data_IF_387437925603
#
_entry.id   IF_387437925603
#
_cell.length_a   1.000
_cell.length_b   1.000
_cell.length_c   1.000
_cell.angle_alpha   90.00
_cell.angle_beta   90.00
_cell.angle_gamma   90.00
#
_symmetry.space_group_name_H-M   'P 1'
#
loop_
_entity.id
_entity.type
_entity.pdbx_description
1 polymer ?
#
# COMPACT_ATOMS: atom_id res chain seq x y z
N UNK A 1 -1.22 22.69 31.67
CA UNK A 1 -0.84 22.84 30.38
C UNK A 1 -0.38 21.29 30.59
N UNK A 2 -0.76 20.70 29.08
CA UNK A 2 -0.20 19.03 29.26
C UNK A 2 0.56 18.69 28.75
N UNK A 3 2.01 19.53 29.03
CA UNK A 3 3.36 19.43 28.68
C UNK A 3 3.64 19.28 27.38
N UNK A 4 4.80 19.36 26.62
CA UNK A 4 4.89 19.30 25.23
C UNK A 4 4.46 17.50 24.68
N UNK A 5 4.87 16.66 25.36
CA UNK A 5 4.34 15.18 25.06
C UNK A 5 2.82 15.36 24.45
N UNK A 6 1.85 16.16 25.92
CA UNK A 6 0.42 15.67 25.88
C UNK A 6 -0.31 16.55 24.49
N UNK A 7 0.60 17.91 24.41
CA UNK A 7 0.13 18.85 23.62
C UNK A 7 0.41 18.03 22.04
N UNK A 8 1.36 17.16 21.80
CA UNK A 8 1.93 16.22 20.98
C UNK A 8 0.44 15.40 20.80
N UNK A 9 0.24 14.82 21.42
CA UNK A 9 -0.46 13.50 21.47
C UNK A 9 -2.32 14.29 20.78
N UNK A 10 -2.41 15.37 21.40
CA UNK A 10 -3.62 15.82 20.89
C UNK A 10 -3.48 16.13 19.43
N UNK A 11 -2.67 17.00 19.07
CA UNK A 11 -2.19 17.23 17.65
C UNK A 11 -2.14 15.84 16.75
N UNK A 12 -1.69 14.56 17.12
CA UNK A 12 -1.90 13.63 16.73
C UNK A 12 -3.58 12.94 16.55
N UNK A 13 -4.14 13.46 17.66
CA UNK A 13 -5.45 12.69 17.75
C UNK A 13 -6.35 13.62 16.79
N UNK A 14 -6.29 14.46 16.91
CA UNK A 14 -6.53 15.83 15.58
C UNK A 14 -6.76 15.33 14.14
N UNK A 15 -5.68 14.90 13.77
CA UNK A 15 -5.24 14.43 12.74
C UNK A 15 -5.82 13.05 12.11
N UNK A 16 -5.20 12.85 12.63
CA UNK A 16 -5.69 11.04 12.97
C UNK A 16 -7.79 10.68 13.02
N UNK A 17 -8.11 11.21 13.58
CA UNK A 17 -9.60 11.29 14.07
C UNK A 17 -10.51 11.52 12.30
N UNK A 18 -10.32 12.51 11.48
CA UNK A 18 -10.63 12.93 10.58
C UNK A 18 -9.88 12.01 9.52
N UNK A 19 -8.92 11.43 9.83
CA UNK A 19 -8.12 10.50 8.44
C UNK A 19 -8.34 9.44 8.67
N UNK A 20 -9.31 8.76 9.44
CA UNK A 20 -9.73 7.08 10.04
C UNK A 20 -11.05 7.29 9.19
N UNK A 21 -11.89 8.40 9.38
CA UNK A 21 -13.09 8.95 8.38
C UNK A 21 -12.98 8.91 7.00
N UNK A 22 -12.02 9.14 6.09
CA UNK A 22 -11.93 9.52 5.05
C UNK A 22 -11.19 8.10 4.84
N UNK A 23 -10.53 7.41 5.47
CA UNK A 23 -9.79 5.85 5.11
C UNK A 23 -11.09 4.73 5.18
N UNK A 24 -11.62 5.20 6.28
CA UNK A 24 -13.57 4.31 6.13
C UNK A 24 -13.57 4.29 5.02
N UNK A 25 -14.17 5.80 4.37
CA UNK A 25 -14.53 5.70 3.14
C UNK A 25 -14.19 5.03 2.07
N UNK A 26 -12.98 5.76 1.70
CA UNK A 26 -12.15 4.86 0.77
C UNK A 26 -12.57 3.21 1.02
N UNK A 27 -12.06 2.51 1.67
CA UNK A 27 -12.64 1.11 2.28
C UNK A 27 -13.63 0.76 1.55
N UNK A 28 -15.07 1.62 2.16
CA UNK A 28 -16.13 0.75 1.74
C UNK A 28 -16.57 1.10 0.08
N UNK A 29 -16.01 2.47 -0.47
CA UNK A 29 -15.94 2.57 -2.25
C UNK A 29 -14.98 1.33 -2.91
N UNK A 30 -13.92 1.23 -2.26
CA UNK A 30 -13.14 0.54 -3.18
C UNK A 30 -13.30 -1.51 -2.79
N UNK A 31 -14.21 -1.66 -1.84
CA UNK A 31 -14.25 -3.30 -1.56
C UNK A 31 -13.09 -3.71 -0.46
N UNK A 32 -13.75 -4.44 0.03
CA UNK A 32 -12.88 -4.69 1.25
C UNK A 32 -11.89 -5.90 1.21
N UNK A 33 -12.05 -6.80 -0.31
CA UNK A 33 -11.72 -8.23 -0.58
C UNK A 33 -10.64 -8.36 -2.14
N UNK A 34 -10.13 -6.98 -2.04
CA UNK A 34 -9.02 -7.24 -3.37
C UNK A 34 -7.75 -5.87 -2.95
N UNK A 35 -7.97 -5.05 -1.85
CA UNK A 35 -7.06 -4.07 -2.16
C UNK A 35 -6.71 -3.77 -0.61
N UNK A 36 -6.31 -4.34 -0.09
CA UNK A 36 -5.42 -4.66 0.79
C UNK A 36 -4.59 -3.45 1.46
N UNK A 37 -4.51 -2.58 0.92
CA UNK A 37 -3.39 -1.25 1.00
C UNK A 37 -4.39 -0.28 1.56
N UNK A 38 -5.82 -0.36 1.28
CA UNK A 38 -6.79 0.41 1.95
C UNK A 38 -6.96 0.31 3.40
N UNK A 39 -7.03 -1.21 3.69
CA UNK A 39 -7.33 -1.46 5.52
C UNK A 39 -5.85 -1.18 6.28
N UNK A 40 -4.65 -0.79 5.41
CA UNK A 40 -3.82 -0.97 6.00
C UNK A 40 -3.67 0.91 6.82
N UNK A 41 -4.52 1.77 5.81
CA UNK A 41 -4.27 3.21 6.68
C UNK A 41 -5.24 2.76 7.70
N UNK A 42 -6.42 2.24 7.46
CA UNK A 42 -7.84 2.54 8.72
C UNK A 42 -7.23 1.69 9.84
N UNK A 43 -5.97 0.48 10.28
CA UNK A 43 -5.43 0.23 10.87
C UNK A 43 -4.67 1.26 11.54
N UNK A 44 -3.58 1.76 10.06
CA UNK A 44 -2.95 3.01 11.05
C UNK A 44 -3.46 3.70 11.88
N UNK A 45 -4.59 4.35 11.25
CA UNK A 45 -5.32 5.40 11.74
C UNK A 45 -5.63 5.07 13.28
N UNK A 46 -6.46 3.52 13.45
CA UNK A 46 -6.81 3.09 15.03
C UNK A 46 -5.79 3.09 15.59
N UNK A 47 -4.56 2.69 15.72
CA UNK A 47 -3.44 2.18 16.31
C UNK A 47 -2.96 3.82 16.65
N UNK A 48 -2.77 4.45 16.28
CA UNK A 48 -2.09 6.21 16.29
C UNK A 48 -3.57 6.55 16.96
N UNK A 49 -4.49 6.24 16.91
CA UNK A 49 -5.66 7.35 17.94
C UNK A 49 -5.24 6.47 19.50
N UNK A 50 -5.15 4.96 19.28
CA UNK A 50 -5.23 4.27 20.42
C UNK A 50 -3.63 5.10 21.23
N UNK A 51 -2.61 5.37 20.19
CA UNK A 51 -1.82 5.58 20.78
C UNK A 51 -1.56 7.00 21.24
N UNK A 52 -1.75 7.78 20.80
CA UNK A 52 -2.13 9.34 21.06
C UNK A 52 -3.29 9.23 21.86
N UNK A 53 -4.20 8.69 22.55
CA UNK A 53 -5.13 8.39 23.91
C UNK A 53 -4.05 7.97 25.01
N UNK A 54 -3.63 7.20 25.06
CA UNK A 54 -2.66 6.21 26.13
C UNK A 54 -1.64 7.20 26.57
N UNK A 55 -0.77 7.96 26.07
CA UNK A 55 0.16 9.20 25.85
C UNK A 55 -0.50 10.63 26.20
N UNK A 56 -2.02 11.43 26.17
CA UNK A 56 -2.50 12.33 26.66
C UNK A 56 -3.03 11.70 27.75
N UNK A 57 -3.67 10.41 28.19
CA UNK A 57 -4.04 10.23 29.66
C UNK A 57 -2.73 9.98 30.37
N UNK A 58 -1.79 9.32 30.41
CA UNK A 58 -0.41 9.49 31.02
C UNK A 58 -0.16 10.97 31.17
N UNK A 59 -0.26 12.16 30.16
CA UNK A 59 -0.07 13.62 30.43
C UNK A 59 -1.12 13.97 31.33
N UNK A 60 -2.47 13.97 31.51
CA UNK A 60 -3.41 14.06 32.13
C UNK A 60 -3.45 14.06 33.37
N UNK A 61 -3.59 12.77 34.12
CA UNK A 61 -3.08 11.86 35.09
C UNK A 61 -1.62 12.27 35.83
N UNK A 62 -0.53 12.41 35.17
CA UNK A 62 0.66 12.25 36.04
C UNK A 62 0.69 10.65 36.29
N UNK A 63 -0.28 9.82 35.80
CA UNK A 63 -0.19 8.49 36.03
C UNK A 63 0.62 7.37 35.36
N UNK A 64 1.57 7.07 35.00
CA UNK A 64 1.94 6.11 33.95
C UNK A 64 1.72 4.72 34.25
N UNK A 65 0.77 4.30 34.41
CA UNK A 65 0.82 2.69 34.32
C UNK A 65 1.40 2.34 33.59
N UNK A 66 1.74 0.40 33.90
CA UNK A 66 2.84 -0.30 32.97
C UNK A 66 1.60 -0.25 31.55
N UNK A 67 0.81 -1.08 31.87
CA UNK A 67 -0.31 -0.91 30.53
C UNK A 67 -0.31 0.14 29.68
N UNK A 68 -0.43 1.71 30.24
CA UNK A 68 -0.12 3.01 28.90
C UNK A 68 1.26 2.67 28.42
N UNK A 69 1.99 2.48 29.48
CA UNK A 69 3.58 2.94 28.99
C UNK A 69 3.67 1.53 27.40
N UNK A 70 3.09 -0.19 28.30
CA UNK A 70 3.53 -0.86 27.39
C UNK A 70 2.37 -0.44 25.50
N UNK A 71 0.82 0.10 25.90
CA UNK A 71 0.42 1.00 24.81
C UNK A 71 1.08 1.88 24.06
N UNK A 72 1.90 2.74 24.69
CA UNK A 72 2.64 3.49 23.77
C UNK A 72 3.50 3.06 22.93
N UNK A 73 4.35 1.79 23.82
CA UNK A 73 5.66 1.49 23.23
C UNK A 73 5.43 0.60 22.01
N UNK A 74 3.73 -0.54 22.31
CA UNK A 74 3.37 -1.33 20.78
C UNK A 74 2.44 -0.17 19.88
N UNK A 75 2.11 0.96 20.06
CA UNK A 75 1.87 1.98 19.03
C UNK A 75 2.77 2.56 18.30
N UNK A 76 3.85 3.15 19.28
CA UNK A 76 4.60 3.78 18.24
C UNK A 76 5.81 2.37 17.57
N UNK A 77 6.16 1.60 18.35
CA UNK A 77 6.36 0.22 17.28
C UNK A 77 5.63 -0.25 15.68
N UNK A 78 4.58 -0.22 16.35
CA UNK A 78 3.56 -0.69 15.11
C UNK A 78 3.12 0.63 14.12
N UNK A 79 3.86 1.55 14.17
CA UNK A 79 3.04 3.18 13.39
C UNK A 79 4.10 2.85 11.86
N UNK A 80 4.86 2.16 11.78
CA UNK A 80 6.09 1.91 10.52
C UNK A 80 5.38 0.70 9.57
N UNK A 81 5.04 -0.08 10.49
CA UNK A 81 4.90 -1.26 9.63
C UNK A 81 3.20 -1.42 8.82
N UNK A 82 2.29 -0.96 9.36
CA UNK A 82 0.81 -0.67 8.45
C UNK A 82 1.45 0.47 7.49
N UNK A 83 1.98 1.09 7.25
CA UNK A 83 2.74 2.22 6.10
C UNK A 83 3.82 1.64 5.35
N UNK A 84 4.53 0.54 5.41
CA UNK A 84 4.89 -0.06 4.50
C UNK A 84 4.18 -1.11 4.05
N UNK A 85 3.66 -1.90 4.89
CA UNK A 85 2.07 -2.65 4.48
C UNK A 85 1.11 -1.83 3.11
N UNK A 86 0.82 -0.63 3.65
CA UNK A 86 0.04 -0.03 2.83
C UNK A 86 0.94 0.50 1.61
N UNK A 87 2.11 0.73 1.33
CA UNK A 87 2.63 0.68 -0.11
C UNK A 87 3.31 -0.31 -0.83
N UNK A 88 3.02 -1.67 0.35
CA UNK A 88 3.06 -2.89 -0.60
C UNK A 88 2.04 -2.81 -1.05
N UNK A 89 0.70 -3.17 -0.68
CA UNK A 89 -0.55 -3.35 -1.06
C UNK A 89 -0.86 -2.54 -2.46
N UNK A 90 -0.48 -0.98 -2.57
CA UNK A 90 -0.25 -0.09 -3.59
C UNK A 90 0.46 -0.58 -4.83
N UNK A 91 1.79 -1.08 -4.49
CA UNK A 91 2.91 -1.35 -5.60
C UNK A 91 2.22 -2.74 -5.92
N UNK A 92 1.51 -4.15 -4.69
CA UNK A 92 1.19 -5.29 -5.66
C UNK A 92 0.06 -4.72 -6.63
N UNK A 93 -0.92 -4.03 -6.09
CA UNK A 93 -2.09 -3.71 -6.97
C UNK A 93 -1.41 -3.11 -8.44
N UNK A 94 -0.70 -1.84 -8.52
CA UNK A 94 -0.12 -1.65 -9.68
C UNK A 94 0.95 -2.71 -10.64
N UNK A 95 1.23 -3.59 -9.55
CA UNK A 95 2.31 -4.65 -10.05
C UNK A 95 1.27 -5.90 -10.86
N UNK A 96 -0.12 -5.95 -10.24
CA UNK A 96 -1.06 -6.81 -11.10
C UNK A 96 -1.89 -6.67 -12.33
N UNK A 97 -1.38 -4.63 -12.55
CA UNK A 97 -2.15 -4.17 -13.38
C UNK A 97 -0.89 -4.34 -15.06
N UNK A 98 0.35 -5.12 -14.48
CA UNK A 98 1.48 -4.87 -15.14
C UNK A 98 1.37 -6.54 -15.83
N UNK A 99 0.60 -6.75 -16.09
CA UNK A 99 0.70 -7.86 -16.93
C UNK A 99 1.77 -9.16 -17.14
N UNK A 100 2.51 -8.62 -18.13
CA UNK A 100 3.81 -9.83 -18.43
C UNK A 100 5.15 -9.00 -17.92
N UNK A 101 5.44 -7.93 -16.98
CA UNK A 101 6.38 -7.34 -16.94
C UNK A 101 6.25 -7.21 -15.30
N UNK A 102 5.57 -7.65 -14.70
CA UNK A 102 5.61 -7.30 -12.91
C UNK A 102 6.13 -8.29 -12.36
N UNK A 103 6.54 -7.84 -11.38
CA UNK A 103 7.36 -8.90 -10.43
C UNK A 103 6.44 -10.26 -9.68
N UNK A 104 7.09 -10.93 -9.49
CA UNK A 104 6.17 -12.17 -8.73
C UNK A 104 5.15 -11.94 -7.78
N UNK A 105 4.36 -12.59 -7.60
CA UNK A 105 3.12 -12.60 -6.37
C UNK A 105 4.53 -13.06 -4.91
N UNK A 106 4.77 -13.96 -5.41
CA UNK A 106 5.67 -14.10 -4.42
C UNK A 106 6.59 -13.61 -3.46
N UNK A 107 7.29 -12.68 -4.33
CA UNK A 107 7.93 -11.49 -3.64
C UNK A 107 7.20 -10.86 -2.76
N UNK A 108 6.00 -10.56 -2.92
CA UNK A 108 5.05 -9.22 -2.28
C UNK A 108 4.64 -10.57 -0.75
N UNK A 109 4.30 -11.54 -1.17
CA UNK A 109 4.32 -12.56 -0.22
C UNK A 109 5.18 -12.39 0.40
N UNK A 110 6.51 -12.76 0.25
CA UNK A 110 7.64 -12.64 1.31
C UNK A 110 7.88 -11.49 1.89
N UNK A 111 7.51 -10.41 1.37
CA UNK A 111 7.64 -9.00 2.00
C UNK A 111 6.76 -9.11 3.09
N UNK A 112 5.34 -9.24 2.94
CA UNK A 112 4.30 -9.06 3.84
C UNK A 112 4.94 -10.46 5.15
N UNK A 113 5.62 -11.02 5.18
CA UNK A 113 5.72 -12.16 5.99
C UNK A 113 6.39 -11.93 7.25
N UNK A 114 7.80 -10.97 6.29
CA UNK A 114 8.85 -10.71 6.86
C UNK A 114 8.36 -9.59 7.44
N UNK A 115 7.68 -8.06 7.27
CA UNK A 115 6.77 -7.45 7.36
C UNK A 115 6.20 -7.95 8.91
N UNK A 116 5.35 -8.26 8.82
CA UNK A 116 4.27 -9.16 10.35
C UNK A 116 5.78 -9.31 11.10
N UNK A 117 6.36 -10.26 10.85
CA UNK A 117 7.52 -10.65 11.63
C UNK A 117 8.63 -9.86 11.95
N UNK A 118 8.74 -8.70 11.22
CA UNK A 118 9.40 -7.19 11.59
C UNK A 118 8.82 -6.66 12.67
N UNK A 119 7.08 -6.59 12.86
CA UNK A 119 6.47 -5.69 13.64
C UNK A 119 6.49 -6.76 14.98
N UNK A 120 6.30 -8.34 14.98
CA UNK A 120 6.00 -8.83 16.03
C UNK A 120 7.61 -8.96 16.72
N UNK A 121 8.98 -8.53 16.27
CA UNK A 121 10.14 -8.58 16.78
C UNK A 121 9.60 -7.35 17.49
N UNK A 122 9.67 -6.13 17.20
CA UNK A 122 9.68 -4.69 17.16
C UNK A 122 8.41 -4.38 18.79
N UNK A 123 7.82 -5.49 18.15
CA UNK A 123 6.37 -5.26 19.56
C UNK A 123 7.15 -6.06 21.33
N UNK A 124 7.61 -6.88 20.94
CA UNK A 124 8.14 -7.61 21.81
C UNK A 124 9.56 -6.68 22.17
N UNK A 125 10.56 -6.36 21.77
CA UNK A 125 12.09 -5.45 21.46
C UNK A 125 11.01 -4.07 22.45
N UNK A 126 9.86 -3.43 21.93
CA UNK A 126 9.88 -2.01 22.62
C UNK A 126 9.14 -2.69 24.17
N UNK A 127 8.88 -3.73 24.46
CA UNK A 127 7.64 -4.24 25.60
C UNK A 127 9.36 -4.39 26.44
N UNK A 128 9.95 -5.20 25.98
CA UNK A 128 11.05 -5.51 27.12
C UNK A 128 12.33 -4.67 27.57
N UNK A 129 12.08 -3.93 26.46
CA UNK A 129 13.63 -2.05 27.00
C UNK A 129 12.39 -1.35 27.98
N UNK A 130 11.34 -1.74 28.43
CA UNK A 130 10.88 -0.83 29.45
C UNK A 130 10.62 -1.69 30.62
N UNK A 131 11.50 -3.03 30.44
CA UNK A 131 11.13 -3.63 32.07
C UNK A 131 11.84 -3.36 33.16
N UNK A 132 12.00 -3.66 34.02
CA UNK A 132 12.79 -3.49 35.56
C UNK A 132 13.71 -4.01 35.14
N UNK A 133 14.22 -5.45 34.57
CA UNK A 133 15.36 -6.25 34.65
C UNK A 133 16.31 -6.37 33.88
N UNK A 134 17.72 -5.73 33.79
CA UNK A 134 18.54 -4.98 33.52
C UNK A 134 18.43 -6.30 31.94
N UNK A 135 18.59 -7.80 32.03
CA UNK A 135 18.52 -8.67 31.33
C UNK A 135 17.79 -8.45 30.16
N UNK A 136 16.26 -8.28 30.66
CA UNK A 136 15.07 -7.84 29.42
C UNK A 136 15.55 -6.67 28.78
N UNK A 137 16.17 -5.61 29.24
CA UNK A 137 16.10 -4.30 28.88
C UNK A 137 17.40 -4.49 27.18
N UNK A 138 18.19 -5.38 27.90
CA UNK A 138 19.15 -5.62 26.54
C UNK A 138 18.84 -6.49 25.64
N UNK A 139 18.13 -7.17 25.88
CA UNK A 139 17.37 -8.36 24.85
C UNK A 139 16.83 -7.48 24.16
N UNK A 140 15.47 -6.59 24.97
CA UNK A 140 14.69 -5.96 23.64
C UNK A 140 15.59 -4.66 22.87
N UNK A 141 16.24 -4.13 23.53
CA UNK A 141 17.42 -3.70 22.68
C UNK A 141 17.99 -4.36 21.30
N UNK A 142 18.49 -5.59 21.88
CA UNK A 142 18.97 -6.19 20.24
C UNK A 142 17.75 -6.37 19.79
N UNK A 143 16.69 -6.90 20.05
CA UNK A 143 15.62 -7.15 19.40
C UNK A 143 14.71 -5.73 18.25
N UNK A 144 14.93 -4.67 19.22
CA UNK A 144 14.77 -3.45 18.33
C UNK A 144 15.15 -3.51 17.16
N UNK A 145 16.71 -3.16 17.68
CA UNK A 145 17.55 -2.97 16.19
C UNK A 145 17.51 -4.19 14.90
N UNK A 146 17.03 -5.39 15.29
CA UNK A 146 17.17 -6.17 14.22
C UNK A 146 15.94 -5.58 13.97
N UNK A 147 14.81 -5.23 14.24
CA UNK A 147 13.64 -4.87 13.56
C UNK A 147 13.21 -4.17 12.60
N UNK A 148 14.24 -3.31 13.20
CA UNK A 148 15.07 -1.95 12.75
C UNK A 148 15.27 -1.84 11.24
N UNK A 149 16.05 -2.50 11.24
CA UNK A 149 17.11 -3.38 9.77
C UNK A 149 16.27 -4.35 9.10
N UNK A 150 15.48 -5.07 9.92
CA UNK A 150 14.28 -5.94 8.77
C UNK A 150 13.25 -4.78 8.02
N UNK A 151 12.93 -3.66 8.71
CA UNK A 151 12.11 -2.87 7.83
C UNK A 151 13.09 -2.21 6.76
N UNK A 152 14.02 -1.50 7.42
CA UNK A 152 15.05 -0.80 6.81
C UNK A 152 15.16 -2.17 4.67
N UNK A 153 15.33 -3.23 5.46
CA UNK A 153 15.28 -4.28 4.24
C UNK A 153 14.07 -3.94 3.29
N UNK A 154 12.87 -4.30 4.16
CA UNK A 154 11.23 -4.13 3.45
C UNK A 154 11.66 -2.96 2.89
N UNK A 155 11.23 -1.78 3.34
CA UNK A 155 11.64 -0.70 2.50
C UNK A 155 12.63 -0.44 1.16
N UNK A 156 13.50 -1.30 1.34
CA UNK A 156 14.78 -1.06 0.31
C UNK A 156 14.06 -1.88 -0.99
N UNK A 157 13.20 -3.31 -0.42
CA UNK A 157 13.18 -3.60 -1.53
C UNK A 157 11.46 -3.28 -2.31
N UNK A 158 10.66 -2.59 -1.58
CA UNK A 158 9.73 -1.75 -1.63
C UNK A 158 9.92 -0.45 -2.80
N UNK A 159 10.99 -0.07 -2.40
CA UNK A 159 11.49 1.26 -3.11
C UNK A 159 11.89 0.63 -4.35
N UNK A 160 12.58 -0.22 -4.64
CA UNK A 160 13.03 -1.14 -5.68
C UNK A 160 12.30 -1.35 -6.65
N UNK A 161 11.28 -1.96 -6.12
CA UNK A 161 9.92 -2.38 -6.83
C UNK A 161 9.53 -0.85 -7.69
N UNK A 162 9.20 0.17 -6.35
CA UNK A 162 8.31 1.33 -7.02
C UNK A 162 9.50 1.84 -8.09
N UNK A 163 10.62 1.66 -8.03
CA UNK A 163 11.74 2.20 -8.87
C UNK A 163 11.27 1.87 -10.22
N UNK A 164 11.54 -0.09 -10.14
CA UNK A 164 11.30 -0.83 -11.39
C UNK A 164 9.99 -0.54 -11.79
N UNK A 165 8.71 -0.31 -11.18
CA UNK A 165 7.90 0.34 -11.75
C UNK A 165 7.47 1.80 -12.71
N UNK A 166 8.36 2.62 -12.14
CA UNK A 166 8.46 4.01 -12.65
C UNK A 166 9.23 3.66 -14.17
N UNK A 167 10.14 2.71 -14.17
CA UNK A 167 11.07 2.69 -15.36
C UNK A 167 10.16 1.82 -16.12
N UNK A 168 8.94 1.10 -16.14
CA UNK A 168 8.06 0.90 -16.82
C UNK A 168 6.60 1.38 -16.60
N UNK A 169 6.37 2.35 -16.55
CA UNK A 169 5.41 3.02 -16.32
C UNK A 169 4.39 3.19 -17.57
N UNK A 170 5.12 3.09 -18.70
CA UNK A 170 4.44 2.71 -20.24
C UNK A 170 3.63 1.58 -20.26
N UNK A 171 4.00 0.32 -19.19
CA UNK A 171 3.16 -0.41 -18.56
C UNK A 171 1.91 -0.66 -17.80
N UNK A 172 1.71 0.40 -17.26
CA UNK A 172 0.97 0.66 -16.10
C UNK A 172 -0.38 1.67 -16.33
N UNK A 173 -1.68 0.86 -16.45
CA UNK A 173 -2.81 1.14 -16.50
C UNK A 173 -2.93 2.91 -16.21
N UNK A 174 -3.72 3.57 -17.16
CA UNK A 174 -3.64 5.30 -17.21
C UNK A 174 -4.49 5.62 -15.62
N UNK A 175 -5.31 4.54 -14.85
CA UNK A 175 -6.03 5.09 -14.02
C UNK A 175 -5.13 4.84 -12.37
N UNK A 176 -4.23 4.19 -12.54
CA UNK A 176 -3.31 3.44 -11.67
C UNK A 176 -1.76 4.47 -11.86
N UNK A 177 -1.74 5.12 -12.59
CA UNK A 177 -0.11 6.30 -12.66
C UNK A 177 -0.57 7.13 -11.51
N UNK A 178 -1.56 7.65 -10.95
CA UNK A 178 -1.97 8.70 -10.08
C UNK A 178 -1.42 8.13 -8.28
N UNK A 179 -1.61 6.62 -7.91
CA UNK A 179 -1.36 6.08 -7.22
C UNK A 179 -0.03 5.33 -7.17
N UNK A 180 1.00 5.48 -8.47
CA UNK A 180 2.27 5.29 -8.85
C UNK A 180 3.16 6.51 -8.33
N UNK A 181 2.35 7.47 -8.80
CA UNK A 181 3.10 8.98 -8.38
C UNK A 181 3.00 8.92 -7.08
N UNK A 182 1.46 8.80 -6.42
CA UNK A 182 1.85 8.86 -4.78
C UNK A 182 2.65 7.49 -4.04
N UNK A 183 2.74 6.14 -4.23
CA UNK A 183 4.29 5.59 -3.69
C UNK A 183 5.57 6.04 -4.09
N UNK A 184 5.65 6.94 -5.14
CA UNK A 184 7.05 7.16 -5.62
C UNK A 184 7.29 8.54 -4.56
N UNK A 185 6.10 9.37 -4.52
CA UNK A 185 6.45 10.44 -3.41
C UNK A 185 6.93 10.20 -2.02
N UNK A 186 5.90 9.13 -1.76
CA UNK A 186 5.83 8.54 0.16
C UNK A 186 7.29 8.35 0.13
N UNK A 187 8.29 6.96 -0.96
CA UNK A 187 9.39 6.78 -0.47
C UNK A 187 10.16 7.99 0.00
N UNK A 188 10.76 8.74 -0.36
CA UNK A 188 11.78 9.87 0.07
C UNK A 188 11.15 10.10 1.92
N UNK A 189 9.92 10.53 1.78
CA UNK A 189 8.93 10.39 3.06
C UNK A 189 9.01 9.78 3.97
N UNK A 190 9.04 8.43 3.78
CA UNK A 190 9.28 7.05 4.07
C UNK A 190 10.54 7.06 4.56
N UNK A 191 11.81 7.51 4.13
CA UNK A 191 13.21 7.32 4.32
C UNK A 191 13.36 7.88 5.60
N UNK A 192 13.15 8.95 5.48
CA UNK A 192 12.90 9.89 7.33
C UNK A 192 12.50 8.83 8.22
N UNK A 193 11.47 8.18 8.15
CA UNK A 193 10.66 7.84 9.12
C UNK A 193 11.50 5.86 9.41
N UNK A 194 12.01 5.43 8.33
CA UNK A 194 12.69 4.78 8.71
C UNK A 194 14.50 5.27 9.29
N UNK A 195 14.83 6.06 8.84
CA UNK A 195 15.92 6.86 9.82
C UNK A 195 15.75 6.61 11.09
N UNK A 196 14.84 7.74 11.19
CA UNK A 196 14.54 7.31 12.63
C UNK A 196 14.37 6.67 13.73
N UNK A 197 13.47 5.81 13.08
CA UNK A 197 13.44 4.05 13.80
C UNK A 197 14.74 3.86 13.98
N UNK A 198 15.21 3.70 13.26
CA UNK A 198 16.88 2.89 13.14
C UNK A 198 17.49 3.44 14.21
N UNK A 199 17.61 5.03 13.92
CA UNK A 199 18.39 5.78 15.36
C UNK A 199 17.91 5.90 16.72
N UNK A 200 16.23 5.73 16.83
CA UNK A 200 15.81 5.15 17.99
C UNK A 200 16.21 3.95 18.84
N UNK A 201 16.43 2.84 17.54
CA UNK A 201 17.06 1.72 18.11
C UNK A 201 18.08 1.46 18.88
N UNK A 202 19.03 1.89 18.03
CA UNK A 202 20.43 2.41 18.19
C UNK A 202 20.49 2.92 19.54
N UNK A 203 19.86 4.28 19.84
CA UNK A 203 19.96 4.94 20.84
C UNK A 203 20.33 4.32 22.51
N UNK A 204 21.30 4.86 22.70
CA UNK A 204 21.53 4.99 24.61
C UNK A 204 21.93 6.28 24.95
N UNK A 205 21.58 6.03 26.41
CA UNK A 205 21.17 6.52 27.14
C UNK A 205 22.23 8.09 27.11
N UNK A 206 21.44 9.54 26.94
CA UNK A 206 22.09 10.47 26.73
C UNK A 206 21.89 11.13 25.03
N UNK A 207 21.19 10.36 24.11
CA UNK A 207 21.23 10.56 23.06
C UNK A 207 19.86 11.43 22.55
N UNK A 208 19.51 12.16 21.70
CA UNK A 208 18.55 12.69 21.28
C UNK A 208 17.50 11.87 21.02
N UNK A 209 17.94 10.74 20.41
CA UNK A 209 17.47 9.57 20.10
C UNK A 209 16.45 8.52 21.06
N UNK A 210 16.93 8.53 21.96
CA UNK A 210 16.72 7.75 23.41
C UNK A 210 15.81 7.37 23.75
N UNK A 211 15.05 6.01 23.51
CA UNK A 211 13.56 6.04 23.66
C UNK A 211 13.07 5.88 25.44
N UNK A 212 13.96 6.24 25.96
CA UNK A 212 13.56 6.67 27.33
C UNK A 212 13.36 8.32 28.08
N UNK A 213 13.97 8.96 27.02
CA UNK A 213 14.12 10.35 26.94
C UNK A 213 13.67 10.94 25.41
N UNK A 214 12.56 10.39 25.32
CA UNK A 214 12.15 11.14 23.74
C UNK A 214 12.05 12.63 23.70
N UNK A 215 13.19 13.21 22.71
CA UNK A 215 12.95 14.48 22.50
C UNK A 215 11.13 15.22 21.29
N UNK A 216 10.42 15.56 22.35
CA UNK A 216 9.74 16.12 21.27
C UNK A 216 9.18 16.43 20.12
N UNK A 217 10.67 17.51 19.99
CA UNK A 217 10.78 17.84 18.59
C UNK A 217 11.10 16.70 17.70
N UNK A 218 11.56 15.83 17.94
CA UNK A 218 12.12 14.79 17.30
C UNK A 218 11.70 13.97 16.79
N UNK A 219 10.25 13.14 17.59
CA UNK A 219 9.39 12.50 17.55
C UNK A 219 8.09 13.25 16.76
N UNK A 220 8.17 14.98 17.16
CA UNK A 220 6.81 15.32 15.66
C UNK A 220 7.29 15.16 14.67
N UNK A 221 8.86 15.67 14.20
CA UNK A 221 9.25 15.89 12.79
C UNK A 221 9.33 14.67 11.98
N UNK A 222 10.21 13.63 12.81
CA UNK A 222 11.22 12.62 12.22
C UNK A 222 9.85 11.22 12.11
N UNK A 223 9.54 11.17 13.20
CA UNK A 223 7.98 9.75 13.52
C UNK A 223 6.87 10.22 12.77
N UNK A 224 6.26 11.66 13.60
CA UNK A 224 4.91 11.76 12.99
C UNK A 224 4.70 12.62 12.07
N UNK A 225 5.39 13.77 11.79
CA UNK A 225 4.90 14.51 10.75
C UNK A 225 5.17 13.75 9.04
N UNK A 226 6.49 12.91 9.15
CA UNK A 226 6.42 11.94 7.79
C UNK A 226 5.26 10.83 7.98
N UNK A 227 4.51 10.31 8.82
CA UNK A 227 3.83 9.35 8.57
C UNK A 227 2.24 9.91 8.05
N UNK A 228 2.11 11.50 9.04
CA UNK A 228 0.95 12.51 8.32
C UNK A 228 1.00 12.84 6.61
N UNK A 229 1.99 12.88 6.37
CA UNK A 229 2.74 13.10 4.72
C UNK A 229 2.04 12.16 4.00
N UNK A 230 2.67 10.80 4.32
CA UNK A 230 3.00 9.45 3.63
C UNK A 230 1.24 9.32 3.74
N UNK A 231 0.57 9.16 4.89
CA UNK A 231 -0.99 8.85 5.14
C UNK A 231 -2.03 10.11 3.89
N UNK A 232 -1.73 11.16 4.23
CA UNK A 232 -2.36 12.32 3.25
C UNK A 232 -1.97 11.86 1.72
N UNK A 233 -1.20 11.46 1.27
CA UNK A 233 -0.61 11.10 -0.25
C UNK A 233 -1.54 9.95 -0.49
N UNK A 234 -1.16 8.88 0.47
CA UNK A 234 -2.09 7.37 0.25
C UNK A 234 -3.98 8.31 0.20
N UNK A 235 -4.37 8.29 1.01
CA UNK A 235 -5.55 8.99 1.15
C UNK A 235 -6.21 9.68 -0.11
N UNK A 236 -5.12 10.84 -0.75
CA UNK A 236 -5.41 11.91 -1.74
C UNK A 236 -5.40 10.46 -2.83
N UNK A 237 -4.51 9.45 -3.12
CA UNK A 237 -4.08 8.59 -4.09
C UNK A 237 -6.05 8.04 -4.39
N UNK A 238 -5.96 7.47 -3.11
CA UNK A 238 -7.59 6.24 -3.05
C UNK A 238 -8.92 7.36 -3.30
N UNK A 239 -8.45 8.32 -3.06
CA UNK A 239 -10.30 9.59 -3.46
C UNK A 239 -9.90 9.74 -5.52
N UNK A 240 -8.93 9.59 -5.61
CA UNK A 240 -8.30 10.03 -7.28
C UNK A 240 -8.51 8.38 -7.93
N UNK A 241 -7.84 7.57 -7.30
CA UNK A 241 -7.78 6.34 -7.89
C UNK A 241 -9.32 5.82 -8.17
N UNK A 242 -9.25 5.76 -9.42
CA UNK A 242 -10.96 4.82 -9.62
C UNK A 242 -10.86 3.62 -9.52
N UNK A 243 -12.39 2.76 -9.26
CA UNK A 243 -12.53 1.48 -8.76
C UNK A 243 -12.16 0.60 -9.93
N UNK A 244 -11.84 -0.48 -9.74
CA UNK A 244 -10.74 -1.19 -10.89
C UNK A 244 -12.37 -2.12 -10.87
N UNK A 245 -12.78 -2.29 -12.10
CA UNK A 245 -13.93 -2.88 -12.44
C UNK A 245 -13.08 -4.16 -13.19
N UNK A 246 -14.00 -5.31 -13.14
CA UNK A 246 -12.81 -6.85 -13.75
C UNK A 246 -12.65 -6.14 -15.41
N UNK A 247 -13.79 -5.18 -15.97
CA UNK A 247 -13.81 -5.42 -17.55
C UNK A 247 -12.71 -4.24 -17.81
N UNK A 248 -12.05 -3.70 -17.17
CA UNK A 248 -10.90 -2.39 -17.32
C UNK A 248 -9.46 -3.61 -17.60
N UNK A 249 -9.37 -4.50 -16.89
CA UNK A 249 -8.60 -5.25 -17.19
C UNK A 249 -8.13 -6.47 -18.49
N UNK A 250 -9.54 -6.47 -18.60
CA UNK A 250 -9.58 -7.43 -20.07
C UNK A 250 -9.63 -6.57 -21.03
N UNK A 251 -10.20 -4.81 -21.27
CA UNK A 251 -10.31 -4.16 -22.32
C UNK A 251 -8.94 -3.35 -22.41
N UNK A 252 -7.80 -3.65 -21.49
CA UNK A 252 -6.53 -3.15 -21.71
C UNK A 252 -5.95 -4.37 -22.62
N UNK A 253 -6.23 -5.43 -22.31
CA UNK A 253 -5.22 -6.30 -22.87
C UNK A 253 -5.76 -6.38 -24.35
N UNK A 254 -6.52 -5.97 -24.23
CA UNK A 254 -7.50 -5.59 -26.03
C UNK A 254 -6.76 -4.77 -26.90
N UNK A 255 -7.16 -3.46 -25.99
CA UNK A 255 -6.41 -2.26 -26.58
C UNK A 255 -4.76 -2.29 -27.42
N UNK A 256 -4.29 -2.97 -26.40
CA UNK A 256 -2.82 -3.11 -26.22
C UNK A 256 -2.24 -4.16 -27.52
N UNK A 257 -3.50 -5.22 -27.18
CA UNK A 257 -3.76 -6.26 -28.55
C UNK A 257 -4.15 -5.84 -29.94
N UNK A 258 -4.77 -4.99 -29.76
CA UNK A 258 -5.32 -4.16 -30.81
C UNK A 258 -4.28 -3.18 -31.63
N UNK A 259 -3.66 -2.71 -30.43
CA UNK A 259 -1.75 -1.84 -31.02
C UNK A 259 -0.82 -2.16 -31.56
N UNK A 260 -0.76 -3.77 -30.78
CA UNK A 260 0.29 -4.32 -31.51
C UNK A 260 -0.28 -5.12 -33.07
N UNK A 261 -1.15 -5.44 -33.07
CA UNK A 261 -1.70 -6.11 -34.60
C UNK A 261 -1.72 -4.42 -35.49
N UNK A 262 -1.82 -3.66 -35.30
CA UNK A 262 -1.86 -2.65 -36.29
C UNK A 262 -0.16 -2.03 -35.98
N UNK A 263 0.74 -2.16 -35.60
CA UNK A 263 2.09 -2.44 -35.61
C UNK A 263 2.90 -3.09 -36.33
N UNK A 264 2.50 -4.65 -36.42
CA UNK A 264 2.65 -5.60 -37.18
C UNK A 264 1.96 -5.78 -38.62
N UNK A 265 0.87 -4.61 -38.74
CA UNK A 265 0.48 -4.00 -40.21
C UNK A 265 1.08 -2.86 -40.41
N UNK A 266 2.25 -2.75 -40.24
CA UNK A 266 3.43 -1.58 -40.90
C UNK A 266 2.84 -1.46 -42.76
N UNK A 267 3.39 -0.46 -43.11
CA UNK A 267 2.73 -0.69 -44.80
C UNK A 267 2.73 -1.58 -45.29
N UNK A 268 2.01 -2.11 -45.76
CA UNK A 268 2.10 -2.92 -47.31
C UNK A 268 1.76 -2.21 -48.74
N UNK A 269 3.54 -2.47 -49.09
CA UNK A 269 3.59 -1.80 -50.29
C UNK A 269 2.91 -2.72 -51.62
N UNK A 270 2.16 -1.50 -52.07
CA UNK A 270 1.22 -1.74 -53.06
C UNK A 270 2.05 -2.93 -54.17
N UNK A 271 1.66 -3.69 -53.95
CA UNK A 271 1.58 -4.60 -55.35
C UNK A 271 0.03 -5.50 -56.01
N UNK A 272 -0.10 -5.09 -56.97
CA UNK A 272 -1.71 -4.73 -57.25
C UNK A 272 -2.39 -6.61 -57.64
N UNK A 273 -3.67 -6.27 -56.40
CA UNK A 273 -4.42 -8.12 -57.43
C UNK A 273 -5.60 -7.03 -57.17
N UNK A 274 -6.66 -6.61 -58.23
CA UNK A 274 -8.11 -6.14 -57.81
C UNK A 274 -8.74 -7.11 -57.12
N UNK A 275 -9.27 -6.62 -56.13
CA UNK A 275 -10.59 -7.36 -55.64
C UNK A 275 -11.90 -6.71 -55.07
N UNK A 276 -12.99 -7.07 -55.46
CA UNK A 276 -14.81 -6.22 -56.24
C UNK A 276 -14.69 -6.13 -54.74
N UNK A 277 -15.33 -4.28 -55.10
CA UNK A 277 -16.08 -3.82 -53.98
C UNK A 277 -17.19 -4.44 -53.44
N UNK A 278 -17.04 -4.45 -52.20
CA UNK A 278 -18.21 -4.49 -51.38
C UNK A 278 -19.19 -3.40 -50.31
N UNK A 279 -20.09 -2.68 -51.10
CA UNK A 279 -20.28 -1.65 -50.75
C UNK A 279 -21.53 -1.85 -49.38
N UNK A 280 -20.66 -1.85 -48.57
CA UNK A 280 -21.94 -2.11 -46.74
C UNK A 280 -22.14 -0.60 -46.67
N UNK A 281 -23.32 -0.40 -47.22
CA UNK A 281 -24.17 1.01 -46.62
C UNK A 281 -24.49 0.92 -44.66
N UNK A 282 -24.06 1.55 -44.25
CA UNK A 282 -25.07 1.58 -42.82
C UNK A 282 -26.05 1.10 -42.44
N UNK A 283 -26.33 -0.02 -41.47
CA UNK A 283 -27.66 -0.03 -40.97
C UNK A 283 -27.82 -0.35 -39.79
N UNK A 284 -28.25 0.48 -38.61
CA UNK A 284 -28.39 0.31 -37.44
C UNK A 284 -28.87 -0.84 -36.39
N UNK A 285 -28.30 -1.29 -35.82
CA UNK A 285 -28.81 -2.39 -34.80
C UNK A 285 -29.88 -2.49 -34.28
N UNK A 286 -30.83 -2.83 -34.25
CA UNK A 286 -31.80 -3.12 -33.53
C UNK A 286 -31.39 -4.25 -32.32
N UNK A 287 -32.12 -4.71 -31.31
CA UNK A 287 -31.58 -5.47 -30.33
C UNK A 287 -32.54 -6.86 -30.94
N UNK A 288 -31.39 -8.09 -30.97
CA UNK A 288 -32.11 -9.54 -32.02
C UNK A 288 -32.42 -10.41 -30.44
N UNK A 289 -33.80 -10.53 -30.65
CA UNK A 289 -35.08 -11.50 -29.68
C UNK A 289 -34.15 -12.79 -30.08
N UNK A 290 -34.66 -13.84 -28.73
CA UNK A 290 -33.71 -15.19 -28.26
C UNK A 290 -34.22 -16.09 -29.83
N UNK A 291 -35.62 -15.97 -30.12
CA UNK A 291 -35.81 -16.80 -31.42
C UNK A 291 -34.50 -16.91 -32.41
N UNK A 292 -33.42 -16.05 -32.66
CA UNK A 292 -33.01 -16.10 -33.69
C UNK A 292 -31.98 -16.97 -33.88
N UNK A 293 -31.50 -18.20 -32.85
CA UNK A 293 -30.45 -18.55 -32.68
C UNK A 293 -30.61 -20.26 -34.10
N UNK A 294 -30.09 -19.84 -35.08
CA UNK A 294 -29.94 -20.75 -36.12
C UNK A 294 -28.54 -21.61 -35.38
N UNK A 295 -28.48 -23.06 -35.26
CA UNK A 295 -27.12 -23.84 -34.76
C UNK A 295 -27.05 -23.67 -35.64
N UNK A 296 -25.19 -23.64 -35.22
CA UNK A 296 -24.21 -24.34 -35.61
C UNK A 296 -23.81 -25.33 -36.70
N UNK A 297 -23.39 -25.20 -38.13
CA UNK A 297 -23.02 -27.03 -38.80
C UNK A 297 -22.79 -27.70 -38.24
N UNK A 298 -21.70 -27.69 -37.54
CA UNK A 298 -21.04 -28.27 -36.25
C UNK A 298 -22.10 -29.62 -35.60
N UNK A 299 -23.24 -28.99 -35.34
CA UNK A 299 -24.58 -30.00 -34.47
C UNK A 299 -25.07 -30.49 -35.26
N UNK A 300 -25.39 -30.00 -36.54
CA UNK A 300 -26.19 -30.73 -37.24
C UNK A 300 -25.29 -31.96 -38.34
N UNK A 301 -23.75 -31.99 -37.94
CA UNK A 301 -22.96 -33.30 -38.74
C UNK A 301 -22.47 -33.98 -37.61
N UNK A 302 -23.09 -33.71 -36.15
CA UNK A 302 -22.98 -34.46 -35.46
C UNK A 302 -24.26 -35.58 -35.27
N UNK A 303 -25.47 -35.35 -35.66
CA UNK A 303 -26.82 -35.93 -35.32
C UNK A 303 -27.02 -37.02 -36.70
N UNK A 304 -26.17 -36.58 -37.30
CA UNK A 304 -26.18 -37.87 -38.91
C UNK A 304 -25.21 -38.87 -38.84
N UNK A 305 -24.17 -38.98 -38.00
CA UNK A 305 -23.20 -40.04 -37.67
C UNK A 305 -23.35 -40.96 -36.67
N UNK A 306 -24.22 -41.24 -37.11
CA UNK A 306 -24.30 -42.79 -36.38
C UNK A 306 -25.75 -43.92 -37.33
N UNK A 307 -24.64 -44.71 -37.82
CA UNK A 307 -24.96 -45.96 -38.52
C UNK A 307 -23.30 -46.59 -38.61
#
# INVERSE_FOLDING_TARGET
MLGPKGDLAAAELAFFAPALLIGLYIVFRHGFTRQMGWVYIVILSILRIVGASATLNMAATNIASTALLETAAITSAVGTAPLLLALMGFLERINTGMEHKGVSRLAFRLLHLVSLAALVVAIIGGIDRMDSNASQVSTGQKLSETASMLFLGVYLALAGIALFGVANVRWILAGEKVLMRACVLAIPVLAVRIAYSIASAFANAGSVFYFGSVNVYAQAFMQFLPEAIVLVLFIVAGLMTPKMEKHQLYQGSRDVEGQKVEMISGPTQESGYAAPSYQQGARSQTPRSIGDYMPSRLIYNAVRGQK
#
